data_IF_051547594850
#
_entry.id   IF_051547594850
#
_cell.length_a   1.000
_cell.length_b   1.000
_cell.length_c   1.000
_cell.angle_alpha   90.00
_cell.angle_beta   90.00
_cell.angle_gamma   90.00
#
_symmetry.space_group_name_H-M   'P 1'
#
loop_
_entity.id
_entity.type
_entity.pdbx_description
1 polymer ?
#
# COMPACT_ATOMS: atom_id res chain seq x y z
N UNK A 1 -5.87 -1.08 -32.30
CA UNK A 1 -6.50 -1.25 -30.74
C UNK A 1 -5.41 0.49 -30.71
N UNK A 2 -6.19 0.97 -29.97
CA UNK A 2 -5.68 2.64 -29.72
C UNK A 2 -6.30 2.77 -27.98
N UNK A 3 -5.25 3.82 -27.42
CA UNK A 3 -5.71 4.51 -26.23
C UNK A 3 -7.43 5.07 -25.75
N UNK A 4 -7.72 5.37 -26.87
CA UNK A 4 -9.41 6.07 -27.27
C UNK A 4 -10.36 4.91 -26.78
N UNK A 5 -9.80 3.69 -27.45
CA UNK A 5 -10.69 2.45 -27.02
C UNK A 5 -10.58 1.95 -25.94
N UNK A 6 -9.78 1.88 -25.39
CA UNK A 6 -9.19 1.05 -23.77
C UNK A 6 -10.05 2.44 -22.96
N UNK A 7 -10.26 3.79 -22.69
CA UNK A 7 -11.01 4.54 -22.27
C UNK A 7 -12.31 4.49 -22.62
N UNK A 8 -12.90 3.83 -23.38
CA UNK A 8 -14.33 3.64 -24.10
C UNK A 8 -14.74 2.20 -23.43
N UNK A 9 -13.88 1.51 -22.95
CA UNK A 9 -14.38 0.29 -22.37
C UNK A 9 -13.76 0.58 -20.97
N UNK A 10 -13.30 1.11 -20.47
CA UNK A 10 -13.17 1.65 -19.03
C UNK A 10 -14.45 2.27 -18.93
N UNK A 11 -14.72 3.47 -19.60
CA UNK A 11 -15.94 4.14 -19.10
C UNK A 11 -17.59 2.78 -19.04
N UNK A 12 -17.51 2.08 -20.05
CA UNK A 12 -18.68 1.90 -20.03
C UNK A 12 -18.13 0.12 -19.34
N UNK A 13 -17.53 -0.29 -18.93
CA UNK A 13 -17.07 -1.32 -17.82
C UNK A 13 -17.48 -0.60 -16.02
N UNK A 14 -17.01 0.67 -15.73
CA UNK A 14 -17.39 1.64 -14.70
C UNK A 14 -19.07 1.54 -14.40
N UNK A 15 -19.66 1.95 -15.48
CA UNK A 15 -21.06 2.51 -15.41
C UNK A 15 -22.43 1.14 -16.35
N UNK A 16 -21.79 0.26 -16.43
CA UNK A 16 -22.30 -1.36 -16.61
C UNK A 16 -23.34 -0.60 -18.02
N UNK A 17 -23.04 0.78 -18.17
CA UNK A 17 -24.20 0.98 -19.91
C UNK A 17 -23.90 1.71 -20.42
N UNK A 18 -23.96 1.21 -22.04
CA UNK A 18 -23.66 2.07 -23.32
C UNK A 18 -24.01 3.57 -23.33
N UNK A 19 -25.10 3.64 -22.70
CA UNK A 19 -26.07 4.92 -22.87
C UNK A 19 -25.35 6.03 -21.81
N UNK A 20 -24.76 5.44 -20.44
CA UNK A 20 -24.24 6.37 -19.80
C UNK A 20 -22.98 6.93 -19.80
N UNK A 21 -22.29 5.62 -20.54
CA UNK A 21 -20.67 6.23 -20.89
C UNK A 21 -20.96 6.75 -21.81
N UNK A 22 -21.82 6.37 -23.01
CA UNK A 22 -21.58 7.42 -24.31
C UNK A 22 -21.89 9.06 -24.09
N UNK A 23 -23.15 9.36 -23.37
CA UNK A 23 -23.17 10.73 -22.60
C UNK A 23 -22.40 11.45 -21.61
N UNK A 24 -21.15 10.88 -21.09
CA UNK A 24 -20.29 11.20 -20.39
C UNK A 24 -18.90 11.29 -21.82
N UNK A 25 -19.19 10.20 -22.46
CA UNK A 25 -17.48 10.11 -23.28
C UNK A 25 -18.19 11.55 -24.05
N UNK A 26 -19.17 12.14 -24.59
CA UNK A 26 -19.52 13.14 -25.40
C UNK A 26 -19.81 12.58 -26.69
N UNK A 27 -20.12 11.31 -27.10
CA UNK A 27 -20.41 10.50 -27.93
C UNK A 27 -21.89 9.68 -28.70
N UNK A 28 -21.85 9.67 -29.77
CA UNK A 28 -23.16 8.79 -29.91
C UNK A 28 -23.15 7.32 -29.01
N UNK A 29 -24.15 6.55 -28.51
CA UNK A 29 -24.28 5.46 -28.78
C UNK A 29 -23.91 4.10 -29.44
N UNK A 30 -24.21 4.68 -30.64
CA UNK A 30 -23.86 3.42 -31.86
C UNK A 30 -22.40 3.43 -32.08
N UNK A 31 -21.77 4.78 -32.02
CA UNK A 31 -20.55 4.89 -32.01
C UNK A 31 -19.55 4.29 -30.97
N UNK A 32 -19.78 4.48 -30.13
CA UNK A 32 -19.51 3.78 -28.50
C UNK A 32 -19.80 2.65 -28.72
N UNK A 33 -20.35 1.77 -29.28
CA UNK A 33 -20.65 0.03 -29.54
C UNK A 33 -19.89 -0.07 -30.61
N UNK A 34 -19.84 0.56 -31.90
CA UNK A 34 -18.83 -0.06 -33.07
C UNK A 34 -17.68 -0.26 -32.15
N UNK A 35 -16.82 0.65 -31.31
CA UNK A 35 -15.56 0.78 -31.38
C UNK A 35 -15.06 0.40 -30.36
N UNK A 36 -16.18 -0.37 -28.90
CA UNK A 36 -16.25 -1.73 -28.23
C UNK A 36 -16.23 -2.99 -29.14
N UNK A 37 -16.92 -3.06 -29.97
CA UNK A 37 -16.95 -4.35 -30.83
C UNK A 37 -15.43 -4.46 -31.85
N UNK A 38 -14.94 -3.63 -32.12
CA UNK A 38 -13.87 -3.56 -33.15
C UNK A 38 -12.23 -3.56 -32.19
N UNK A 39 -12.72 -3.40 -30.76
CA UNK A 39 -11.54 -3.73 -29.28
C UNK A 39 -11.77 -5.07 -29.24
N UNK A 40 -12.93 -5.71 -28.61
CA UNK A 40 -13.13 -7.20 -29.03
C UNK A 40 -12.53 -8.11 -30.42
N UNK A 41 -12.96 -7.43 -31.52
CA UNK A 41 -12.63 -8.40 -32.64
C UNK A 41 -10.62 -8.16 -32.32
N UNK A 42 -10.24 -7.01 -32.08
CA UNK A 42 -8.59 -6.95 -31.90
C UNK A 42 -8.12 -8.01 -30.65
N UNK A 43 -8.89 -7.80 -29.77
CA UNK A 43 -8.37 -8.95 -28.35
C UNK A 43 -9.03 -10.07 -28.95
N UNK A 44 -9.94 -10.40 -29.99
CA UNK A 44 -10.31 -12.22 -30.09
C UNK A 44 -11.22 -12.83 -29.23
N UNK A 45 -11.94 -11.64 -28.28
CA UNK A 45 -12.75 -12.66 -27.18
C UNK A 45 -13.69 -11.36 -27.04
N UNK A 46 -14.90 -11.78 -26.57
CA UNK A 46 -15.61 -10.53 -25.95
C UNK A 46 -15.47 -10.33 -24.09
N UNK A 47 -15.68 -9.09 -24.48
CA UNK A 47 -15.07 -8.48 -23.02
C UNK A 47 -16.66 -8.04 -22.10
N UNK A 48 -17.59 -7.76 -22.96
CA UNK A 48 -18.39 -7.13 -22.08
C UNK A 48 -19.73 -8.34 -22.92
N UNK A 49 -20.81 -8.49 -22.04
CA UNK A 49 -21.71 -9.36 -22.29
C UNK A 49 -23.31 -8.25 -22.08
N UNK A 50 -24.19 -8.42 -23.44
CA UNK A 50 -25.31 -7.56 -23.08
C UNK A 50 -26.43 -8.18 -22.99
N UNK A 51 -27.24 -7.95 -21.76
CA UNK A 51 -28.31 -8.40 -21.54
C UNK A 51 -29.32 -7.76 -21.42
N UNK A 52 -30.68 -8.55 -21.15
CA UNK A 52 -32.39 -7.48 -20.54
C UNK A 52 -31.81 -6.34 -19.41
N UNK A 53 -30.98 -7.04 -18.23
CA UNK A 53 -30.42 -6.08 -17.25
C UNK A 53 -29.39 -5.26 -17.16
N UNK A 54 -29.07 -4.87 -18.93
CA UNK A 54 -27.63 -3.99 -18.30
C UNK A 54 -26.30 -5.04 -19.34
N UNK A 55 -25.48 -4.43 -19.14
CA UNK A 55 -24.34 -5.17 -19.09
C UNK A 55 -23.27 -5.28 -18.12
N UNK A 56 -22.35 -6.76 -18.06
CA UNK A 56 -21.47 -7.44 -17.68
C UNK A 56 -20.44 -7.80 -17.88
N UNK A 57 -19.49 -7.67 -17.26
CA UNK A 57 -17.80 -7.94 -17.79
C UNK A 57 -17.90 -9.51 -17.99
N UNK A 58 -17.41 -9.66 -18.98
CA UNK A 58 -16.75 -11.06 -18.84
C UNK A 58 -15.49 -11.33 -18.36
N UNK A 59 -14.94 -12.70 -17.86
CA UNK A 59 -13.60 -13.00 -17.44
C UNK A 59 -12.79 -12.06 -18.17
N UNK A 60 -12.70 -12.57 -19.09
CA UNK A 60 -11.82 -11.64 -19.92
C UNK A 60 -12.10 -10.18 -19.83
N UNK A 61 -12.99 -9.65 -19.99
CA UNK A 61 -13.09 -8.35 -19.61
C UNK A 61 -12.65 -8.08 -18.07
N UNK A 62 -13.10 -8.48 -17.08
CA UNK A 62 -12.27 -8.38 -15.89
C UNK A 62 -10.77 -8.43 -15.97
N UNK A 63 -10.44 -9.26 -16.83
CA UNK A 63 -8.80 -8.96 -17.01
C UNK A 63 -8.46 -8.20 -17.83
N UNK A 64 -8.93 -7.77 -18.56
CA UNK A 64 -8.77 -6.45 -19.55
C UNK A 64 -8.63 -5.20 -19.03
N UNK A 65 -9.48 -5.10 -17.78
CA UNK A 65 -10.13 -3.87 -17.26
C UNK A 65 -9.19 -3.25 -16.74
N UNK A 66 -8.40 -4.18 -15.25
CA UNK A 66 -7.30 -3.37 -14.81
C UNK A 66 -6.06 -3.32 -16.02
N UNK A 67 -5.66 -4.12 -17.04
CA UNK A 67 -4.88 -3.83 -17.90
C UNK A 67 -5.02 -2.30 -18.80
N UNK A 68 -5.99 -2.06 -19.14
CA UNK A 68 -6.74 -0.97 -19.14
C UNK A 68 -6.14 0.34 -18.74
N UNK A 69 -6.87 0.24 -17.54
CA UNK A 69 -6.14 1.25 -16.66
C UNK A 69 -4.89 1.51 -16.51
N UNK A 70 -3.93 0.51 -16.54
CA UNK A 70 -2.59 0.53 -15.94
C UNK A 70 -1.83 1.35 -17.77
N UNK A 71 -2.53 0.96 -18.73
CA UNK A 71 -2.48 1.25 -19.80
C UNK A 71 -2.44 2.82 -19.96
N UNK A 72 -3.85 3.27 -19.99
CA UNK A 72 -4.33 4.40 -19.59
C UNK A 72 -3.14 4.94 -18.69
N UNK A 73 -2.89 4.87 -17.19
CA UNK A 73 -2.37 5.73 -16.32
C UNK A 73 -0.92 5.47 -17.37
N UNK A 74 -0.09 4.72 -17.53
CA UNK A 74 1.41 5.08 -18.25
C UNK A 74 1.06 6.15 -19.16
N UNK A 75 0.17 6.13 -20.54
CA UNK A 75 0.30 7.14 -21.31
C UNK A 75 0.08 8.37 -20.53
N UNK A 76 -0.82 8.97 -20.03
CA UNK A 76 -1.03 9.84 -18.95
C UNK A 76 0.60 10.28 -18.02
N UNK A 77 1.22 9.36 -17.70
CA UNK A 77 2.11 9.82 -16.93
C UNK A 77 3.53 10.30 -18.18
N UNK A 78 3.12 9.65 -18.95
CA UNK A 78 4.51 9.55 -19.89
C UNK A 78 4.22 11.58 -20.48
N UNK A 79 3.18 11.59 -20.77
CA UNK A 79 3.23 13.46 -20.87
C UNK A 79 3.19 14.30 -20.10
N UNK A 80 3.00 13.76 -18.41
CA UNK A 80 3.06 14.56 -16.98
C UNK A 80 5.06 14.23 -17.42
N UNK A 81 4.99 13.68 -17.07
CA UNK A 81 6.99 13.21 -17.40
C UNK A 81 7.65 14.18 -18.40
N UNK A 82 7.43 14.38 -19.45
CA UNK A 82 8.04 14.74 -20.52
C UNK A 82 7.98 16.63 -20.21
N UNK A 83 6.57 17.46 -19.53
CA UNK A 83 6.20 18.18 -19.34
C UNK A 83 7.01 18.54 -17.84
N UNK A 84 7.30 17.58 -16.53
CA UNK A 84 8.17 17.85 -15.77
C UNK A 84 9.61 18.46 -16.06
N UNK A 85 10.48 17.27 -17.21
CA UNK A 85 11.25 17.53 -17.52
C UNK A 85 11.56 18.93 -18.37
N UNK A 86 10.46 19.26 -19.22
CA UNK A 86 10.60 20.51 -20.12
C UNK A 86 10.88 21.82 -18.86
N UNK A 87 10.30 21.48 -17.67
CA UNK A 87 10.06 22.29 -16.51
C UNK A 87 11.74 22.45 -15.83
N UNK A 88 12.36 21.22 -15.88
CA UNK A 88 13.42 21.39 -14.94
C UNK A 88 13.29 20.53 -13.94
N UNK A 89 12.56 19.41 -13.70
CA UNK A 89 12.06 18.61 -13.00
C UNK A 89 12.44 17.44 -12.94
N UNK A 90 12.68 16.41 -11.73
CA UNK A 90 13.05 15.12 -12.45
C UNK A 90 11.60 14.24 -12.33
N UNK A 91 10.93 14.77 -12.21
CA UNK A 91 9.69 14.53 -12.78
C UNK A 91 8.36 14.04 -11.29
N UNK A 92 7.72 13.28 -11.09
CA UNK A 92 6.56 13.09 -9.94
C UNK A 92 7.12 11.31 -9.62
N UNK A 93 6.84 11.35 -8.23
CA UNK A 93 7.26 9.75 -7.66
C UNK A 93 5.70 9.91 -6.83
N UNK A 94 5.04 8.59 -6.90
CA UNK A 94 3.98 8.16 -6.17
C UNK A 94 4.56 7.32 -4.89
N UNK A 95 4.73 7.82 -3.62
CA UNK A 95 5.10 6.92 -2.58
C UNK A 95 3.77 6.36 -1.88
N UNK A 96 3.54 5.03 -1.84
CA UNK A 96 2.46 4.76 -0.93
C UNK A 96 2.72 3.94 -0.05
N UNK A 97 2.28 4.07 1.50
CA UNK A 97 2.82 3.98 2.56
C UNK A 97 1.44 3.38 3.79
N UNK A 98 2.03 2.96 4.35
CA UNK A 98 1.26 2.34 5.55
C UNK A 98 1.46 3.74 6.60
N UNK A 99 0.93 3.48 7.30
CA UNK A 99 1.34 3.73 9.05
C UNK A 99 2.69 3.96 9.65
N UNK A 100 2.83 2.49 9.81
CA UNK A 100 4.17 2.29 10.24
C UNK A 100 5.31 3.42 9.44
N UNK A 101 5.45 3.30 8.39
CA UNK A 101 6.50 3.66 7.68
C UNK A 101 5.82 5.52 8.11
N UNK A 102 5.27 6.05 8.07
CA UNK A 102 5.02 7.82 8.30
C UNK A 102 6.01 7.86 9.46
N UNK A 103 6.11 6.62 10.64
CA UNK A 103 7.12 6.68 12.18
C UNK A 103 8.29 6.43 12.04
N UNK A 104 8.49 5.04 10.93
CA UNK A 104 9.47 4.73 11.23
C UNK A 104 10.71 5.38 10.07
N UNK A 105 10.54 5.60 8.95
CA UNK A 105 11.82 6.36 7.98
C UNK A 105 11.14 7.73 6.87
N UNK A 106 9.69 7.87 6.75
CA UNK A 106 9.12 8.64 5.76
C UNK A 106 9.43 9.69 6.33
N UNK A 107 9.52 10.25 6.94
CA UNK A 107 9.77 11.61 7.61
C UNK A 107 10.98 12.19 7.10
N UNK A 108 12.26 11.03 7.50
CA UNK A 108 13.80 11.62 7.87
C UNK A 108 13.92 11.60 6.38
N UNK A 109 12.98 10.58 5.09
CA UNK A 109 13.37 10.83 4.02
C UNK A 109 13.06 11.86 3.40
N UNK A 110 11.90 12.69 3.33
CA UNK A 110 10.98 13.75 3.01
C UNK A 110 11.89 14.79 3.57
N UNK A 111 12.26 15.08 4.70
CA UNK A 111 13.57 15.84 4.64
C UNK A 111 14.47 16.12 4.08
N UNK A 112 14.85 15.00 4.16
CA UNK A 112 16.52 15.06 2.97
C UNK A 112 16.39 15.50 1.80
N UNK A 113 15.08 14.71 0.95
CA UNK A 113 14.50 14.37 0.04
C UNK A 113 14.37 16.45 -0.47
N UNK A 114 13.49 17.15 0.40
CA UNK A 114 13.47 18.84 0.58
C UNK A 114 14.74 19.37 -0.16
N UNK A 115 15.85 18.65 0.66
CA UNK A 115 16.99 19.91 0.76
C UNK A 115 17.95 18.90 -0.44
N UNK A 116 18.27 18.17 -1.00
CA UNK A 116 18.84 17.07 -1.55
C UNK A 116 17.85 17.10 -2.76
N UNK A 117 17.05 17.46 -3.54
CA UNK A 117 16.32 16.77 -4.71
C UNK A 117 14.67 17.52 -4.97
N UNK A 118 15.29 18.86 -4.54
CA UNK A 118 13.46 20.13 -4.51
C UNK A 118 13.30 20.17 -5.46
N UNK A 119 13.59 18.94 -6.84
CA UNK A 119 13.11 18.63 -8.18
C UNK A 119 11.97 17.42 -8.18
N UNK A 120 12.09 16.93 -6.99
CA UNK A 120 11.61 15.51 -7.37
C UNK A 120 10.06 15.92 -7.14
N UNK A 121 9.01 15.55 -7.67
CA UNK A 121 7.54 16.27 -6.70
C UNK A 121 6.94 14.28 -6.31
N UNK A 122 7.32 14.56 -4.65
CA UNK A 122 6.98 13.18 -4.22
C UNK A 122 5.69 13.20 -3.76
N UNK A 123 4.61 12.07 -4.33
CA UNK A 123 3.28 11.92 -3.87
C UNK A 123 2.88 11.08 -3.04
N UNK A 124 2.72 11.41 -1.97
CA UNK A 124 2.29 10.30 -0.78
C UNK A 124 0.70 9.92 -0.95
N UNK A 125 0.49 8.80 -0.59
CA UNK A 125 -0.71 7.89 -0.48
C UNK A 125 -0.88 7.06 0.71
N UNK A 126 -1.38 6.82 1.78
CA UNK A 126 -1.87 6.28 2.36
C UNK A 126 -2.64 4.86 2.28
N UNK A 127 -2.52 4.22 2.26
CA UNK A 127 -3.01 2.53 1.35
C UNK A 127 -2.35 1.47 2.40
N UNK A 128 -3.77 0.35 2.77
CA UNK A 128 -2.92 -0.71 3.06
C UNK A 128 -1.85 -1.46 2.73
N UNK A 129 -1.46 -2.63 2.69
CA UNK A 129 -0.46 -3.43 2.63
C UNK A 129 -1.06 -4.12 1.00
N UNK A 130 -1.91 -4.41 0.84
CA UNK A 130 -2.37 -5.14 -0.30
C UNK A 130 -2.81 -4.04 -1.42
N UNK A 131 -3.16 -3.25 -0.81
CA UNK A 131 -3.42 -1.48 -2.08
C UNK A 131 -2.17 -1.20 -2.71
N UNK A 132 -0.90 -1.37 -1.59
CA UNK A 132 0.36 -0.57 -2.02
C UNK A 132 0.59 -2.05 -3.20
N UNK A 133 0.71 -3.20 -2.64
CA UNK A 133 0.89 -3.95 -3.61
C UNK A 133 0.49 -4.10 -5.09
N UNK A 134 -0.73 -4.26 -5.07
CA UNK A 134 -1.69 -3.72 -5.97
C UNK A 134 -1.60 -2.10 -6.93
N UNK A 135 -1.57 -1.28 -6.20
CA UNK A 135 -1.11 0.01 -6.71
C UNK A 135 0.18 0.00 -7.24
N UNK A 136 1.47 -0.63 -7.02
CA UNK A 136 2.64 -0.64 -7.72
C UNK A 136 3.29 -1.50 -9.26
N UNK A 137 2.12 -3.04 -8.84
CA UNK A 137 2.00 -3.78 -9.97
C UNK A 137 0.80 -3.44 -11.07
N UNK A 138 -0.14 -2.11 -10.63
CA UNK A 138 -1.05 -1.55 -11.54
C UNK A 138 -0.19 -0.04 -12.01
N UNK A 139 0.80 0.42 -11.47
CA UNK A 139 1.43 1.47 -11.98
C UNK A 139 0.93 2.61 -10.92
N UNK A 140 -0.37 2.52 -10.23
CA UNK A 140 -0.91 4.13 -9.29
C UNK A 140 -0.02 4.36 -8.23
N UNK A 141 1.07 3.54 -7.62
CA UNK A 141 2.27 4.15 -7.26
C UNK A 141 3.59 3.51 -8.13
N UNK A 142 4.63 4.16 -7.11
CA UNK A 142 5.88 3.65 -7.98
C UNK A 142 6.48 2.90 -6.77
N UNK A 143 6.61 3.37 -5.44
CA UNK A 143 6.69 2.90 -4.71
C UNK A 143 5.84 2.34 -3.37
N UNK A 144 5.97 1.26 -2.74
CA UNK A 144 5.35 1.10 -1.50
C UNK A 144 6.40 0.84 -0.50
N UNK A 145 5.60 1.38 1.23
CA UNK A 145 6.24 0.96 1.87
C UNK A 145 5.89 0.44 3.17
N UNK A 146 6.35 -0.85 3.40
CA UNK A 146 5.69 -2.25 4.18
C UNK A 146 6.36 -2.91 4.79
N UNK A 147 5.48 -3.15 5.66
CA UNK A 147 6.66 -4.29 6.78
C UNK A 147 6.83 -5.64 5.99
N UNK A 148 7.49 -6.15 6.20
CA UNK A 148 8.29 -7.64 5.62
C UNK A 148 7.84 -8.73 5.09
N UNK A 149 8.40 -8.48 3.86
CA UNK A 149 8.56 -10.48 3.26
C UNK A 149 9.26 -11.08 3.50
N UNK A 150 9.68 -12.30 3.51
CA UNK A 150 10.88 -13.26 3.44
C UNK A 150 11.02 -13.36 2.35
N UNK A 151 9.93 -13.33 1.28
CA UNK A 151 9.58 -13.81 -0.15
C UNK A 151 9.11 -12.81 -0.73
N UNK A 152 9.60 -11.94 -2.22
CA UNK A 152 8.29 -10.99 -3.12
C UNK A 152 7.17 -12.20 -3.30
N UNK A 153 5.99 -11.27 -2.96
CA UNK A 153 4.76 -11.83 -3.02
C UNK A 153 4.12 -11.96 -4.82
N UNK A 154 5.01 -11.21 -5.62
CA UNK A 154 4.74 -11.44 -7.23
C UNK A 154 6.15 -11.42 -7.39
N UNK A 155 6.02 -12.27 -8.69
CA UNK A 155 7.27 -12.19 -9.33
C UNK A 155 7.69 -10.56 -10.44
N UNK A 156 6.83 -9.62 -10.45
CA UNK A 156 7.31 -7.91 -10.87
C UNK A 156 7.11 -7.14 -9.98
N UNK A 157 7.11 -7.58 -8.88
CA UNK A 157 8.37 -6.57 -7.63
C UNK A 157 9.41 -7.04 -7.04
N UNK A 158 10.09 -5.92 -7.02
CA UNK A 158 10.90 -6.18 -6.24
C UNK A 158 10.98 -5.43 -4.83
N UNK A 159 11.16 -6.18 -3.89
CA UNK A 159 11.69 -5.98 -2.44
C UNK A 159 13.01 -6.01 -2.02
N UNK A 160 13.23 -4.85 -1.54
CA UNK A 160 14.19 -4.47 -0.61
C UNK A 160 13.56 -4.18 0.59
N UNK A 161 14.46 -5.24 1.43
CA UNK A 161 14.17 -5.17 2.94
C UNK A 161 15.38 -3.49 3.66
N UNK A 162 14.72 -2.49 4.28
CA UNK A 162 15.48 -1.50 4.50
C UNK A 162 16.33 -1.55 6.21
N UNK A 163 15.71 -2.19 7.02
CA UNK A 163 16.43 -2.30 8.37
C UNK A 163 15.41 -2.74 9.14
N UNK A 164 15.54 -3.78 10.15
CA UNK A 164 14.52 -4.79 11.29
C UNK A 164 13.96 -3.60 12.22
N UNK A 165 12.85 -3.57 12.41
CA UNK A 165 12.00 -2.84 13.39
C UNK A 165 11.88 -4.09 14.68
N UNK A 166 12.03 -3.33 15.94
CA UNK A 166 11.54 -4.52 16.83
C UNK A 166 9.99 -4.01 17.50
N UNK A 167 9.78 -5.71 17.62
CA UNK A 167 7.97 -5.73 17.74
C UNK A 167 7.55 -5.54 19.34
N UNK A 168 6.56 -4.75 19.50
CA UNK A 168 6.08 -3.54 20.35
C UNK A 168 4.56 -4.05 21.07
N UNK A 169 4.06 -4.04 21.99
CA UNK A 169 2.39 -3.82 22.25
C UNK A 169 2.42 -2.85 22.30
N UNK A 170 1.00 -2.14 22.46
CA UNK A 170 0.55 -1.18 22.57
C UNK A 170 -0.71 -1.99 23.85
N UNK A 171 -0.89 -1.19 25.02
CA UNK A 171 -1.26 -1.16 25.91
C UNK A 171 -2.39 0.19 26.86
N UNK A 172 -3.63 0.01 27.44
CA UNK A 172 -4.09 0.91 27.55
C UNK A 172 -3.32 1.61 28.63
N UNK A 173 -3.13 3.25 29.07
CA UNK A 173 -2.55 3.42 30.01
C UNK A 173 -2.85 2.69 31.23
N UNK A 174 -3.92 2.00 31.63
CA UNK A 174 -4.97 1.49 32.75
C UNK A 174 -4.56 0.35 32.93
N UNK A 175 -3.87 -0.59 32.35
CA UNK A 175 -3.27 -1.45 32.40
C UNK A 175 -2.52 -1.98 33.41
N UNK A 176 -2.57 -3.51 34.01
CA UNK A 176 -1.86 -4.22 35.15
C UNK A 176 -0.05 -3.70 34.48
N UNK A 177 -0.42 -4.04 33.13
CA UNK A 177 1.35 -4.14 32.52
C UNK A 177 1.98 -2.63 32.43
N UNK A 178 1.40 -1.76 32.21
CA UNK A 178 1.60 -0.34 32.09
C UNK A 178 2.67 0.12 32.35
N UNK A 179 3.06 0.15 33.66
CA UNK A 179 4.42 0.27 34.17
C UNK A 179 5.65 -0.46 33.92
N UNK A 180 5.73 -1.67 33.09
CA UNK A 180 6.85 -2.94 32.68
C UNK A 180 7.50 -2.07 31.85
N UNK A 181 8.97 -2.47 31.62
CA UNK A 181 9.90 -2.14 30.58
C UNK A 181 10.00 -2.98 29.86
N UNK A 182 9.83 -4.71 30.07
CA UNK A 182 9.38 -5.49 28.69
C UNK A 182 8.19 -6.26 29.42
N UNK A 183 7.52 -7.22 28.03
CA UNK A 183 6.61 -8.06 27.95
C UNK A 183 6.51 -9.07 27.47
N UNK A 184 7.21 -10.51 28.11
CA UNK A 184 6.51 -11.69 27.33
C UNK A 184 5.36 -11.90 26.37
N UNK A 185 5.45 -12.31 25.46
CA UNK A 185 4.07 -12.36 24.93
C UNK A 185 3.21 -13.12 25.37
N UNK A 186 3.44 -15.02 26.16
CA UNK A 186 2.85 -15.36 26.32
C UNK A 186 2.02 -14.67 27.89
N UNK A 187 2.66 -13.90 28.40
CA UNK A 187 1.91 -13.11 29.60
C UNK A 187 0.55 -12.19 29.15
N UNK A 188 0.70 -12.10 27.88
CA UNK A 188 -0.86 -11.59 26.85
C UNK A 188 -2.08 -12.46 26.19
N UNK A 189 -1.54 -13.95 27.00
CA UNK A 189 -2.40 -15.01 26.17
C UNK A 189 -3.94 -14.62 26.20
N UNK A 190 -4.45 -14.25 27.56
CA UNK A 190 -5.87 -14.10 27.40
C UNK A 190 -6.37 -12.58 27.30
N UNK A 191 -5.77 -11.78 26.66
CA UNK A 191 -5.86 -10.65 26.17
C UNK A 191 -6.77 -10.41 25.12
N UNK A 192 -7.45 -9.45 24.66
CA UNK A 192 -8.51 -8.95 23.13
C UNK A 192 -7.15 -8.60 22.45
N UNK A 193 -6.84 -9.03 21.63
CA UNK A 193 -5.91 -8.39 20.53
C UNK A 193 -6.76 -7.62 19.54
N UNK A 194 -6.71 -6.34 18.50
CA UNK A 194 -7.06 -5.35 18.03
C UNK A 194 -6.15 -5.43 17.45
N UNK A 195 -6.40 -6.20 15.71
CA UNK A 195 -5.40 -6.16 14.81
C UNK A 195 -6.09 -5.96 13.28
N UNK A 196 -5.82 -5.44 12.39
CA UNK A 196 -6.01 -5.22 11.02
C UNK A 196 -6.26 -6.81 10.60
N UNK A 197 -7.28 -6.32 9.68
CA UNK A 197 -7.55 -8.00 8.88
C UNK A 197 -6.64 -8.39 8.07
N UNK A 198 -6.40 -9.86 8.12
CA UNK A 198 -5.27 -10.30 7.36
C UNK A 198 -5.04 -10.04 5.55
N UNK A 199 -6.41 -9.75 5.04
CA UNK A 199 -6.55 -8.59 3.94
C UNK A 199 -5.79 -7.73 3.68
N UNK A 200 -5.88 -6.61 4.61
CA UNK A 200 -5.67 -5.23 4.62
C UNK A 200 -4.08 -5.84 5.13
N UNK A 201 -3.22 -6.87 5.86
CA UNK A 201 -1.88 -6.42 6.11
C UNK A 201 -1.89 -8.23 6.52
N UNK A 202 -1.55 -9.34 5.52
CA UNK A 202 -1.74 -10.12 5.66
C UNK A 202 -0.19 -10.97 6.35
N UNK A 203 1.05 -10.02 5.76
CA UNK A 203 2.10 -10.65 6.27
C UNK A 203 2.06 -10.26 8.03
N UNK A 204 1.95 -8.74 8.83
CA UNK A 204 2.00 -8.56 9.76
C UNK A 204 1.39 -9.17 10.34
N UNK A 205 -0.29 -9.84 9.98
CA UNK A 205 -0.98 -10.51 10.72
C UNK A 205 -0.92 -11.71 11.03
N UNK A 206 -0.14 -12.65 10.07
CA UNK A 206 0.41 -13.96 9.68
C UNK A 206 1.95 -13.80 10.56
N UNK A 207 2.32 -13.01 10.72
CA UNK A 207 4.35 -13.00 11.33
C UNK A 207 3.66 -13.00 13.19
N UNK A 208 2.16 -12.69 13.20
CA UNK A 208 2.10 -12.13 14.69
C UNK A 208 1.00 -13.19 15.05
N UNK A 209 0.22 -14.21 14.09
CA UNK A 209 -0.37 -15.44 15.26
C UNK A 209 0.85 -16.46 15.29
N UNK A 210 2.19 -16.28 14.37
CA UNK A 210 2.72 -17.47 14.47
C UNK A 210 3.72 -17.25 15.53
N UNK A 211 3.67 -15.66 16.12
CA UNK A 211 4.53 -15.36 17.32
C UNK A 211 3.95 -15.86 18.58
N UNK A 212 2.27 -15.86 18.62
CA UNK A 212 1.44 -15.99 19.45
C UNK A 212 1.74 -17.53 19.67
N UNK A 213 1.42 -18.62 18.20
CA UNK A 213 2.03 -19.75 18.37
C UNK A 213 2.68 -20.52 19.00
N UNK A 214 4.20 -19.58 18.75
CA UNK A 214 5.46 -20.20 19.30
C UNK A 214 5.48 -19.87 21.16
N UNK A 215 5.08 -18.62 21.23
CA UNK A 215 4.89 -18.48 22.72
C UNK A 215 3.64 -19.41 23.72
N UNK A 216 2.83 -20.17 22.98
CA UNK A 216 1.79 -21.60 23.44
C UNK A 216 0.33 -21.15 23.40
N UNK A 217 0.07 -20.01 23.09
CA UNK A 217 -1.45 -19.32 22.56
C UNK A 217 -1.80 -19.14 21.57
N UNK A 218 -3.28 -19.49 21.16
CA UNK A 218 -3.87 -19.08 19.86
C UNK A 218 -4.71 -17.57 20.67
N UNK A 219 -4.37 -16.32 19.61
CA UNK A 219 -4.82 -15.12 20.31
C UNK A 219 -6.30 -15.02 19.89
N UNK A 220 -6.57 -14.28 20.75
CA UNK A 220 -8.20 -13.84 20.96
C UNK A 220 -8.37 -12.64 19.96
N UNK A 221 -8.46 -12.61 18.94
CA UNK A 221 -8.30 -11.44 17.90
C UNK A 221 -10.09 -10.71 17.71
N UNK A 222 -9.96 -9.36 18.34
CA UNK A 222 -10.96 -8.28 17.57
C UNK A 222 -10.51 -7.76 16.40
N UNK A 223 -11.05 -7.99 15.74
CA UNK A 223 -11.06 -6.93 14.11
C UNK A 223 -10.92 -5.39 14.19
N UNK A 224 -9.38 -4.84 14.13
CA UNK A 224 -9.85 -3.13 13.63
C UNK A 224 -10.19 -2.51 12.02
N UNK A 225 -10.87 -2.00 11.96
CA UNK A 225 -11.27 -1.83 10.64
C UNK A 225 -10.06 -1.34 9.51
N UNK A 226 -8.84 -0.71 10.45
CA UNK A 226 -7.72 -0.38 9.79
C UNK A 226 -6.75 -0.02 10.79
N UNK A 227 -5.26 0.37 10.50
CA UNK A 227 -4.12 0.63 11.31
C UNK A 227 -4.04 1.74 12.13
N UNK A 228 -5.51 2.62 11.64
CA UNK A 228 -5.24 3.90 12.86
C UNK A 228 -6.54 3.91 13.73
N UNK A 229 -7.50 3.29 13.34
CA UNK A 229 -8.75 2.55 14.40
C UNK A 229 -8.25 2.14 15.88
N UNK A 230 -7.39 1.38 15.72
CA UNK A 230 -7.08 0.24 16.58
C UNK A 230 -6.38 1.14 17.90
N UNK A 231 -5.63 2.63 17.37
CA UNK A 231 -5.48 3.66 18.51
C UNK A 231 -6.24 4.10 19.47
N UNK A 232 -7.29 4.74 18.98
CA UNK A 232 -8.86 4.79 19.67
C UNK A 232 -9.38 3.59 20.53
N UNK A 233 -9.10 2.67 19.72
CA UNK A 233 -9.59 1.07 20.82
C UNK A 233 -8.56 0.91 21.94
N UNK A 234 -7.73 0.78 21.59
CA UNK A 234 -6.95 0.64 22.57
C UNK A 234 -6.38 1.64 23.41
N UNK A 235 -6.70 3.18 23.59
CA UNK A 235 -6.89 3.63 24.51
C UNK A 235 -8.20 3.81 24.98
N UNK A 236 -9.25 3.14 24.73
CA UNK A 236 -10.32 3.40 25.33
C UNK A 236 -10.42 1.88 26.31
N UNK A 237 -9.86 1.24 26.11
CA UNK A 237 -9.43 -0.28 26.80
C UNK A 237 -10.53 -1.56 25.85
N UNK A 238 -10.85 -1.42 25.12
CA UNK A 238 -11.48 -2.47 24.51
C UNK A 238 -10.10 -3.83 24.13
N UNK A 239 -9.23 -3.56 24.28
CA UNK A 239 -7.62 -4.26 24.40
C UNK A 239 -6.73 -3.78 23.92
N UNK A 240 -5.75 -4.86 23.78
CA UNK A 240 -4.63 -4.82 23.08
C UNK A 240 -4.16 -4.48 21.70
N UNK A 241 -2.79 -4.22 21.30
CA UNK A 241 -2.43 -4.43 19.98
C UNK A 241 -1.05 -4.68 19.68
N UNK A 242 -0.69 -5.23 18.32
CA UNK A 242 0.64 -4.77 18.11
C UNK A 242 0.85 -3.76 17.45
N UNK A 243 2.75 -3.05 17.62
CA UNK A 243 3.14 -2.33 16.75
C UNK A 243 4.41 -2.85 16.62
N UNK A 244 5.52 -1.79 16.63
CA UNK A 244 7.21 -1.60 16.19
C UNK A 244 7.13 -0.56 17.05
N UNK A 245 8.73 -0.25 17.18
CA UNK A 245 9.22 0.56 18.23
C UNK A 245 9.81 2.06 17.75
N UNK A 246 9.26 2.30 16.62
CA UNK A 246 9.40 3.09 16.06
C UNK A 246 8.25 3.79 16.67
N UNK A 247 7.16 3.00 16.95
CA UNK A 247 6.28 4.44 17.92
C UNK A 247 6.10 4.68 19.23
N UNK A 248 7.70 4.08 19.83
CA UNK A 248 7.76 4.91 20.66
C UNK A 248 8.33 6.08 20.94
N UNK A 249 8.61 6.67 19.71
CA UNK A 249 9.05 8.16 19.68
C UNK A 249 7.40 9.12 19.52
N UNK A 250 6.55 8.29 19.58
CA UNK A 250 5.48 9.04 19.92
C UNK A 250 4.39 9.06 21.27
N UNK A 251 4.46 10.18 21.73
CA UNK A 251 3.12 10.38 22.82
C UNK A 251 1.40 10.49 22.42
N UNK A 252 0.89 8.97 22.64
CA UNK A 252 -0.08 9.07 22.78
C UNK A 252 -0.62 9.23 23.86
N UNK A 253 -1.00 10.16 24.73
CA UNK A 253 -2.36 9.79 25.55
C UNK A 253 -2.62 8.66 25.60
N UNK A 254 -3.05 7.93 26.83
CA UNK A 254 -3.90 6.95 27.20
C UNK A 254 -3.53 5.38 26.63
N UNK A 255 -2.02 5.49 26.11
CA UNK A 255 -1.49 4.46 25.25
C UNK A 255 -0.25 4.47 26.19
N UNK A 256 0.67 3.24 26.43
CA UNK A 256 1.80 2.50 26.70
C UNK A 256 1.92 1.73 25.55
N UNK A 257 3.33 1.73 25.20
CA UNK A 257 4.00 1.16 24.14
C UNK A 257 5.29 0.45 24.88
N UNK A 258 5.59 -0.58 24.84
CA UNK A 258 6.29 -1.75 25.99
C UNK A 258 6.79 -2.63 24.75
N UNK A 259 8.40 -2.66 24.72
CA UNK A 259 9.06 -3.86 23.89
C UNK A 259 8.51 -5.66 24.49
N UNK A 260 8.54 -6.08 24.01
CA UNK A 260 8.57 -7.83 23.47
C UNK A 260 9.93 -8.20 24.03
N UNK A 261 9.95 -9.61 24.98
CA UNK A 261 10.90 -10.18 25.15
C UNK A 261 10.27 -11.48 25.48
N UNK A 262 11.20 -12.39 24.32
CA UNK A 262 12.21 -11.98 23.93
C UNK A 262 11.89 -10.87 22.65
N UNK A 263 12.69 -10.71 22.09
CA UNK A 263 12.60 -9.67 21.06
C UNK A 263 12.24 -10.13 19.72
N UNK A 264 11.25 -9.43 19.26
CA UNK A 264 10.32 -10.13 18.27
C UNK A 264 10.46 -8.90 16.95
N UNK A 265 11.31 -9.35 15.66
CA UNK A 265 11.27 -8.31 14.89
C UNK A 265 10.87 -8.37 13.64
N UNK A 266 10.34 -7.59 12.83
CA UNK A 266 9.68 -7.24 11.80
C UNK A 266 10.12 -6.17 10.43
N UNK A 267 11.18 -6.93 9.53
CA UNK A 267 11.90 -5.59 8.92
C UNK A 267 10.85 -4.78 7.88
N UNK A 268 11.49 -3.26 8.12
CA UNK A 268 10.56 -2.30 7.53
C UNK A 268 11.19 -2.84 5.93
N UNK A 269 10.35 -2.53 4.63
CA UNK A 269 10.62 -2.96 3.01
C UNK A 269 10.44 -1.57 2.37
N UNK A 270 10.68 -1.97 0.83
CA UNK A 270 10.31 -0.75 0.09
C UNK A 270 9.92 -2.13 -0.71
N UNK A 271 8.86 -1.98 -1.37
CA UNK A 271 8.25 -2.28 -2.81
C UNK A 271 8.60 -1.63 -4.17
N UNK A 272 8.77 -2.26 -5.45
CA UNK A 272 9.35 -1.29 -6.42
C UNK A 272 8.72 -1.92 -7.50
N UNK A 273 8.46 -1.77 -8.74
CA UNK A 273 8.11 -2.87 -9.96
C UNK A 273 9.04 -3.17 -10.13
N UNK A 274 9.60 -4.25 -10.95
CA UNK A 274 10.79 -5.23 -10.88
C UNK A 274 11.46 -4.74 -12.49
N UNK A 275 11.04 -3.85 -13.18
CA UNK A 275 11.45 -3.42 -14.61
C UNK A 275 11.58 -1.80 -14.40
N UNK A 276 11.25 -0.96 -13.12
CA UNK A 276 11.42 0.34 -12.98
C UNK A 276 12.70 0.92 -12.15
N UNK A 277 13.55 1.42 -13.79
CA UNK A 277 14.51 2.24 -13.36
C UNK A 277 14.27 3.35 -13.81
N UNK A 278 13.19 4.30 -13.60
CA UNK A 278 12.87 5.84 -13.83
C UNK A 278 14.01 6.60 -13.14
N UNK A 279 14.22 7.85 -13.69
CA UNK A 279 15.32 8.50 -12.74
C UNK A 279 14.85 9.17 -11.43
N UNK A 280 13.67 9.09 -11.55
CA UNK A 280 13.37 9.77 -9.76
C UNK A 280 13.12 8.68 -8.88
N UNK A 281 12.99 7.45 -9.39
CA UNK A 281 12.76 5.86 -8.54
C UNK A 281 14.15 6.13 -8.37
N UNK A 282 15.07 6.01 -9.00
CA UNK A 282 16.63 5.67 -8.98
C UNK A 282 16.83 6.91 -7.99
N UNK A 283 16.86 8.18 -7.84
CA UNK A 283 17.19 9.12 -7.35
C UNK A 283 16.52 9.19 -5.60
N UNK A 284 14.99 8.90 -5.46
CA UNK A 284 14.30 8.21 -4.22
C UNK A 284 15.50 7.01 -3.65
N UNK A 285 15.60 6.16 -4.05
CA UNK A 285 16.17 5.35 -3.98
C UNK A 285 17.83 5.95 -3.12
N UNK A 286 18.52 6.52 -3.78
CA UNK A 286 19.37 6.98 -2.92
C UNK A 286 19.41 7.80 -1.72
N UNK A 287 18.06 8.94 -1.81
CA UNK A 287 17.76 9.64 -1.12
C UNK A 287 17.16 8.62 0.62
N UNK A 288 17.18 7.24 -0.11
CA UNK A 288 16.25 6.52 1.47
C UNK A 288 17.89 5.67 1.88
N UNK A 289 18.37 5.28 1.00
CA UNK A 289 19.86 4.77 1.54
C UNK A 289 20.82 5.87 2.09
N UNK A 290 20.88 7.36 1.68
CA UNK A 290 21.85 8.60 3.05
C UNK A 290 20.20 8.42 4.37
N UNK A 291 19.57 8.04 4.08
CA UNK A 291 18.92 8.09 5.41
C UNK A 291 19.07 6.51 6.41
N UNK A 292 19.07 5.92 5.85
CA UNK A 292 19.67 4.45 6.28
C UNK A 292 21.19 4.62 6.52
N UNK A 293 21.83 5.43 5.98
CA UNK A 293 22.83 5.53 6.69
C UNK A 293 23.76 6.85 7.92
N UNK A 294 23.03 7.61 7.39
CA UNK A 294 22.98 8.87 9.02
C UNK A 294 22.67 7.94 10.23
N UNK A 295 21.27 6.96 9.91
CA UNK A 295 21.10 6.37 11.37
C UNK A 295 22.08 5.30 12.08
N UNK A 296 22.27 4.58 10.84
CA UNK A 296 23.35 4.07 11.04
C UNK A 296 24.75 4.09 12.15
N UNK A 297 24.95 5.73 11.51
CA UNK A 297 25.94 6.37 11.99
C UNK A 297 25.48 6.98 13.90
N UNK A 298 24.42 6.78 14.08
CA UNK A 298 23.91 7.47 15.06
C UNK A 298 23.47 6.55 16.32
N UNK A 299 23.62 5.18 15.85
CA UNK A 299 23.73 3.88 16.92
C UNK A 299 24.72 3.27 16.95
#
# INVERSE_FOLDING_TARGET
MDLRQFRYFIEVADRLSFTQAAKRLHISQPTLSQQIRALEQTVGTELLVRGTNGVKLTQAGVAFLDRAHAAIREAVGAVEDARAASAGFLGKLRVACGPIAEYCILHDVLEVARDRAPKLDIRLRFLPENEQILGVLGGTADVGFMGCFSETPDPHLNYEALYPERGIVMLPSTHPFASRRSIELSELAEESWIVPTRDQAPVVYDLFVSECHKSGFNPNINVAADWYSRFPLVASGAGISVGVASLLKIRRPKIKFIPFEPIVTVDMGMITKHDDHSPQLVEFRGLVQEVLALRAGEA
#
